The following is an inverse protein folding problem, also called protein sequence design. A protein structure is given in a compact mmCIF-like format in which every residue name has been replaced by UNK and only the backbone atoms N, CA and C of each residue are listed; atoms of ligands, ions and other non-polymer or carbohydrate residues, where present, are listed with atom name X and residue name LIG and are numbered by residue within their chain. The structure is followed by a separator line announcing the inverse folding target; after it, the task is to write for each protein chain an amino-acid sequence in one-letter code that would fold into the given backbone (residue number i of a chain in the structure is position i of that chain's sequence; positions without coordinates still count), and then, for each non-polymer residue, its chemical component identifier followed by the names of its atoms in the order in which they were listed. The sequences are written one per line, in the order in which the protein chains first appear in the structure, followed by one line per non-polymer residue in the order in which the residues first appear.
data_IF_878747388395
#
_entry.id   IF_878747388395
#
_cell.length_a   1.000
_cell.length_b   1.000
_cell.length_c   1.000
_cell.angle_alpha   90.00
_cell.angle_beta   90.00
_cell.angle_gamma   90.00
#
_symmetry.space_group_name_H-M   'P 1'
#
loop_
_entity.id
_entity.type
_entity.pdbx_description
1 polymer ?
#
# COMPACT_ATOMS: atom_id res chain seq x y z
N UNK A 1 19.78 -9.91 16.45
CA UNK A 1 19.81 -8.66 15.51
C UNK A 1 19.41 -7.33 15.78
N UNK A 2 20.49 -6.30 15.77
CA UNK A 2 20.14 -4.69 15.89
C UNK A 2 19.53 -4.52 14.39
N UNK A 3 18.37 -4.11 14.40
CA UNK A 3 17.49 -3.40 13.54
C UNK A 3 17.40 -2.04 14.27
N UNK A 4 18.00 -0.57 13.23
CA UNK A 4 18.28 -0.97 11.78
C UNK A 4 19.82 -1.39 11.89
N UNK A 5 19.99 -2.52 10.03
CA UNK A 5 21.34 -2.98 9.96
C UNK A 5 22.28 -1.29 10.35
N UNK A 6 21.93 -0.53 9.52
CA UNK A 6 22.06 0.50 8.63
C UNK A 6 23.12 1.58 9.96
N UNK A 7 22.65 1.11 11.65
CA UNK A 7 23.37 1.78 12.23
C UNK A 7 24.35 0.87 13.13
N UNK A 8 24.58 -0.20 12.76
CA UNK A 8 25.52 -1.38 13.23
C UNK A 8 27.15 -0.84 12.62
N UNK A 9 27.27 -0.04 11.16
CA UNK A 9 28.27 0.26 11.18
C UNK A 9 28.13 2.09 10.30
N UNK A 10 29.11 2.64 10.36
CA UNK A 10 28.82 3.97 9.73
C UNK A 10 28.67 3.92 8.36
N UNK A 11 29.57 3.38 7.88
CA UNK A 11 29.48 2.85 6.48
C UNK A 11 28.28 1.99 6.00
N UNK A 12 27.97 1.33 6.79
CA UNK A 12 26.65 0.79 6.19
C UNK A 12 25.17 1.14 5.33
N UNK A 13 25.12 2.55 5.72
CA UNK A 13 24.73 3.38 4.35
C UNK A 13 25.28 3.30 2.97
N UNK A 14 26.33 3.43 2.78
CA UNK A 14 27.51 4.05 1.69
C UNK A 14 27.03 2.56 0.89
N UNK A 15 27.14 1.40 1.79
CA UNK A 15 27.31 -0.46 1.44
C UNK A 15 25.64 -0.43 1.04
N UNK A 16 24.93 -0.65 1.22
CA UNK A 16 23.40 -0.17 1.33
C UNK A 16 23.21 0.63 0.07
N UNK A 17 23.74 1.86 -0.58
CA UNK A 17 23.21 2.45 -1.77
C UNK A 17 24.59 1.72 -2.99
N UNK A 18 25.38 1.00 -2.72
CA UNK A 18 26.00 0.41 -3.69
C UNK A 18 25.37 -0.97 -3.84
N UNK A 19 25.07 -1.74 -2.95
CA UNK A 19 24.04 -2.82 -2.90
C UNK A 19 22.32 -2.52 -3.76
N UNK A 20 21.45 -1.29 -3.45
CA UNK A 20 20.44 -1.39 -4.48
C UNK A 20 21.05 -0.34 -5.42
N UNK A 21 22.11 -0.10 -6.02
CA UNK A 21 22.60 0.57 -7.20
C UNK A 21 22.42 -0.62 -8.07
N UNK A 22 22.47 -1.37 -7.66
CA UNK A 22 22.15 -3.04 -9.16
C UNK A 22 21.02 -3.49 -8.27
N UNK A 23 19.73 -3.97 -9.29
CA UNK A 23 18.76 -4.37 -8.87
C UNK A 23 18.75 -6.03 -9.22
N UNK A 24 19.14 -6.58 -7.98
CA UNK A 24 19.52 -7.95 -7.76
C UNK A 24 18.87 -9.02 -7.52
N UNK A 25 17.49 -8.68 -7.31
CA UNK A 25 16.35 -9.46 -7.20
C UNK A 25 15.77 -10.17 -8.21
N UNK A 26 15.67 -11.26 -8.54
CA UNK A 26 14.99 -12.07 -9.61
C UNK A 26 13.62 -11.17 -10.35
N UNK A 27 13.73 -10.52 -11.38
CA UNK A 27 12.59 -9.86 -11.69
C UNK A 27 11.10 -10.24 -11.84
N UNK A 28 10.17 -10.15 -10.17
CA UNK A 28 9.40 -10.39 -10.26
C UNK A 28 7.92 -9.56 -11.38
N UNK A 29 7.33 -9.95 -11.22
CA UNK A 29 5.65 -9.13 -12.35
C UNK A 29 5.20 -8.83 -11.02
N UNK A 30 4.06 -7.36 -11.50
CA UNK A 30 3.46 -6.85 -10.27
C UNK A 30 2.41 -6.19 -11.73
N UNK A 31 0.95 -6.62 -10.93
CA UNK A 31 0.12 -5.98 -11.55
C UNK A 31 -0.03 -4.85 -11.61
N UNK A 32 -0.26 -4.29 -13.03
CA UNK A 32 -0.26 -2.65 -13.39
C UNK A 32 -1.31 -2.78 -14.62
N UNK A 33 -2.05 -1.52 -14.13
CA UNK A 33 -3.20 -1.19 -14.96
C UNK A 33 -4.20 -2.73 -15.78
N UNK A 34 -4.32 -3.83 -15.08
CA UNK A 34 -4.12 -4.82 -15.35
C UNK A 34 -3.64 -5.62 -16.33
N UNK A 35 -2.40 -5.42 -16.24
CA UNK A 35 -1.30 -5.97 -17.10
C UNK A 35 0.25 -6.42 -16.37
N UNK A 36 0.58 -7.77 -16.15
CA UNK A 36 1.63 -7.79 -15.30
C UNK A 36 2.62 -7.52 -15.95
N UNK A 37 3.78 -6.58 -14.90
CA UNK A 37 4.58 -5.85 -15.96
C UNK A 37 5.61 -6.33 -15.34
N UNK A 38 6.91 -6.71 -15.41
CA UNK A 38 8.57 -6.93 -14.75
C UNK A 38 8.68 -5.31 -14.47
N UNK A 39 9.03 -5.66 -12.77
CA UNK A 39 9.42 -4.67 -12.11
C UNK A 39 10.46 -3.21 -12.83
N UNK A 40 11.42 -3.95 -12.86
CA UNK A 40 12.10 -3.12 -13.77
C UNK A 40 12.00 -2.35 -15.29
N UNK A 41 10.62 -3.37 -15.45
CA UNK A 41 10.22 -2.72 -16.94
C UNK A 41 9.02 -1.62 -16.93
N UNK A 42 8.52 -1.47 -15.29
CA UNK A 42 7.60 -0.17 -15.05
C UNK A 42 7.67 0.89 -15.83
N UNK A 43 6.65 1.42 -15.81
CA UNK A 43 6.40 2.68 -17.62
C UNK A 43 6.84 4.13 -16.01
N UNK A 44 7.32 5.06 -16.49
CA UNK A 44 7.60 6.26 -16.18
C UNK A 44 6.49 6.74 -15.33
N UNK A 45 4.88 6.56 -15.96
CA UNK A 45 3.64 7.00 -15.23
C UNK A 45 3.52 5.91 -14.34
N UNK A 46 4.21 5.14 -13.53
CA UNK A 46 3.37 4.31 -12.37
C UNK A 46 3.71 4.88 -11.54
N UNK A 47 4.22 5.92 -11.12
CA UNK A 47 4.43 6.55 -9.68
C UNK A 47 3.48 7.88 -10.17
N UNK A 48 3.23 8.85 -10.67
CA UNK A 48 2.14 9.87 -10.70
C UNK A 48 0.78 9.20 -10.79
N UNK A 49 0.44 8.46 -11.48
CA UNK A 49 -0.69 7.77 -11.78
C UNK A 49 -1.18 6.83 -10.41
N UNK A 50 -0.60 6.17 -9.61
CA UNK A 50 -0.63 5.33 -8.30
C UNK A 50 -1.01 6.42 -7.39
N UNK A 51 0.01 7.88 -7.29
CA UNK A 51 -0.22 8.77 -6.51
C UNK A 51 -2.10 9.39 -7.47
N UNK A 52 -2.25 9.73 -7.94
CA UNK A 52 -3.57 10.46 -8.70
C UNK A 52 -4.32 9.38 -7.77
N UNK A 53 -4.51 8.03 -8.03
CA UNK A 53 -5.43 6.76 -7.57
C UNK A 53 -5.67 6.51 -6.15
N UNK A 54 -4.52 6.92 -5.57
CA UNK A 54 -4.22 6.18 -3.90
C UNK A 54 -4.49 7.50 -2.76
N UNK A 55 -4.42 8.60 -3.53
CA UNK A 55 -4.24 9.62 -2.51
C UNK A 55 -6.25 10.20 -2.18
N UNK A 56 -6.44 10.57 -1.57
CA UNK A 56 -7.66 11.41 -0.77
C UNK A 56 -7.63 12.37 -2.31
N UNK A 57 -8.70 12.27 -3.12
CA UNK A 57 -9.50 13.10 -3.88
C UNK A 57 -9.18 14.94 -3.04
N UNK A 58 -9.46 14.84 -2.43
CA UNK A 58 -9.22 16.63 -1.23
C UNK A 58 -8.08 16.87 -1.00
N UNK A 59 -6.67 15.85 -0.83
CA UNK A 59 -5.63 15.74 -0.78
C UNK A 59 -5.20 16.51 -2.39
N UNK A 60 -5.36 15.63 -3.16
CA UNK A 60 -4.99 15.73 -4.72
C UNK A 60 -5.51 17.14 -5.13
N UNK A 61 -6.64 17.79 -4.78
CA UNK A 61 -7.13 19.04 -5.04
C UNK A 61 -6.07 20.18 -4.42
N UNK A 62 -6.76 19.93 -3.26
CA UNK A 62 -5.64 20.99 -2.03
C UNK A 62 -4.09 21.07 -1.98
N UNK A 63 -3.59 20.07 -2.42
CA UNK A 63 -2.59 19.61 -2.52
C UNK A 63 -1.86 20.50 -3.96
N UNK A 64 -2.27 20.20 -4.98
CA UNK A 64 -2.40 21.48 -6.43
C UNK A 64 -2.09 22.44 -6.36
N UNK A 65 -3.60 23.35 -5.57
CA UNK A 65 -3.78 24.14 -5.30
C UNK A 65 -2.68 24.87 -4.51
N UNK A 66 -1.93 24.09 -3.65
CA UNK A 66 -0.70 24.60 -2.62
C UNK A 66 0.59 24.85 -3.32
N UNK A 67 0.62 23.67 -3.92
CA UNK A 67 1.72 24.08 -5.20
C UNK A 67 1.43 24.72 -5.74
N UNK A 68 0.42 25.21 -6.55
CA UNK A 68 0.10 26.67 -7.45
C UNK A 68 0.64 27.38 -6.90
N UNK A 69 -0.05 27.61 -5.56
CA UNK A 69 0.10 28.67 -4.63
C UNK A 69 1.88 29.10 -4.09
N UNK A 70 2.76 27.97 -4.27
CA UNK A 70 3.89 27.87 -3.42
C UNK A 70 4.86 28.32 -4.89
N UNK A 71 4.55 28.02 -6.15
CA UNK A 71 4.97 28.82 -7.25
C UNK A 71 4.64 30.39 -7.37
N UNK A 72 3.56 30.40 -7.21
CA UNK A 72 2.89 31.84 -7.16
C UNK A 72 3.67 32.77 -5.96
N UNK A 73 4.07 32.41 -4.64
CA UNK A 73 4.80 32.49 -3.41
C UNK A 73 6.04 33.22 -4.18
N UNK A 74 6.60 32.81 -5.25
CA UNK A 74 7.69 33.37 -5.90
C UNK A 74 7.31 34.45 -6.59
N UNK A 75 6.71 34.90 -6.93
CA UNK A 75 6.40 36.48 -8.09
C UNK A 75 6.00 37.42 -6.64
N UNK A 76 5.20 37.13 -5.46
CA UNK A 76 4.76 38.09 -4.43
C UNK A 76 6.18 38.24 -3.75
N UNK A 77 6.68 39.44 -3.96
CA UNK A 77 7.88 40.43 -3.22
C UNK A 77 7.33 40.64 -2.09
N UNK A 78 5.84 41.22 -1.58
CA UNK A 78 5.66 41.76 -0.29
C UNK A 78 5.91 40.67 0.94
N UNK A 79 6.10 39.14 -0.07
CA UNK A 79 6.03 38.42 1.48
C UNK A 79 7.31 37.96 2.20
N UNK A 80 7.14 37.47 3.25
CA UNK A 80 8.41 37.20 4.08
C UNK A 80 9.55 36.52 3.03
N UNK A 81 10.98 36.77 3.23
CA UNK A 81 11.88 36.00 2.22
C UNK A 81 11.69 34.50 3.12
N UNK A 82 11.61 34.45 4.63
CA UNK A 82 11.88 33.15 5.31
C UNK A 82 10.28 32.31 4.73
N UNK A 83 9.15 32.79 4.87
CA UNK A 83 8.01 32.13 4.34
C UNK A 83 7.84 31.81 3.15
N UNK A 84 8.37 32.57 1.66
CA UNK A 84 8.99 32.21 0.51
C UNK A 84 9.42 31.12 0.42
N UNK A 85 10.58 31.06 1.47
CA UNK A 85 11.55 29.85 1.39
C UNK A 85 11.35 28.52 1.22
N UNK A 86 10.40 28.51 2.82
CA UNK A 86 9.56 27.57 3.49
C UNK A 86 8.40 26.94 2.11
N UNK A 87 7.53 27.53 1.72
CA UNK A 87 6.23 27.23 1.37
C UNK A 87 7.36 26.19 0.32
N UNK A 88 8.62 27.40 -0.61
CA UNK A 88 8.83 26.97 -1.69
C UNK A 88 9.49 25.34 -1.81
N UNK A 89 10.41 25.16 -0.53
CA UNK A 89 10.93 23.72 -0.09
C UNK A 89 9.94 22.90 0.01
N UNK A 90 8.68 22.97 0.89
CA UNK A 90 8.08 21.72 1.08
C UNK A 90 7.01 21.81 -0.42
N UNK A 91 6.80 22.78 -0.67
CA UNK A 91 6.10 21.99 -2.30
C UNK A 91 6.97 21.82 -3.12
N UNK A 92 8.51 21.79 -3.42
CA UNK A 92 9.69 21.21 -4.19
C UNK A 92 9.94 19.53 -3.38
N UNK A 93 9.82 19.51 -2.16
CA UNK A 93 9.58 18.03 -1.26
C UNK A 93 8.95 17.59 -1.66
N UNK A 94 7.32 17.74 -2.11
CA UNK A 94 6.04 17.11 -2.58
C UNK A 94 6.62 16.69 -4.38
N UNK A 95 7.29 17.59 -4.76
CA UNK A 95 6.93 17.15 -6.29
C UNK A 95 8.51 16.72 -6.97
N UNK A 96 9.38 17.31 -6.31
CA UNK A 96 10.71 16.74 -6.79
C UNK A 96 11.18 15.25 -6.81
N UNK A 97 10.77 14.53 -5.82
CA UNK A 97 11.05 13.25 -5.39
C UNK A 97 10.24 11.99 -6.92
N UNK A 98 8.82 12.59 -7.54
CA UNK A 98 7.75 12.12 -8.19
C UNK A 98 8.37 12.68 -9.82
N UNK A 99 8.85 13.52 -9.98
CA UNK A 99 9.44 14.12 -11.04
C UNK A 99 10.74 13.28 -11.13
N UNK A 100 11.36 13.47 -10.61
CA UNK A 100 12.42 12.58 -10.69
C UNK A 100 12.57 11.02 -11.05
N UNK A 101 11.73 10.41 -10.33
CA UNK A 101 10.96 9.03 -10.29
C UNK A 101 10.65 8.53 -12.40
N UNK A 102 9.70 9.85 -12.16
CA UNK A 102 8.95 10.27 -13.54
C UNK A 102 10.36 10.29 -15.04
N UNK A 103 11.39 10.92 -14.45
CA UNK A 103 11.94 11.16 -15.55
C UNK A 103 13.71 10.09 -15.85
N UNK A 104 13.57 9.48 -14.67
CA UNK A 104 14.60 8.08 -14.60
C UNK A 104 14.47 7.32 -14.19
N UNK A 105 12.69 6.58 -14.24
CA UNK A 105 12.54 5.52 -14.41
C UNK A 105 13.39 4.57 -13.94
N UNK A 106 13.64 4.28 -12.50
CA UNK A 106 14.31 3.15 -11.72
C UNK A 106 13.18 2.03 -11.39
N UNK A 107 13.65 0.88 -11.46
CA UNK A 107 12.67 -0.17 -10.68
C UNK A 107 11.60 -0.09 -9.70
N UNK A 108 10.04 -0.02 -9.78
CA UNK A 108 9.40 0.61 -9.37
C UNK A 108 8.74 -1.00 -8.92
N UNK A 109 7.71 -0.42 -7.72
CA UNK A 109 7.84 -1.91 -7.42
C UNK A 109 6.48 -1.79 -5.92
N UNK A 110 5.67 -2.26 -5.15
CA UNK A 110 4.67 -2.47 -4.30
C UNK A 110 4.12 -1.06 -4.28
N UNK A 111 3.34 -0.62 -5.02
CA UNK A 111 2.53 0.77 -4.91
C UNK A 111 3.58 1.92 -4.83
N UNK A 112 2.94 2.77 -4.05
CA UNK A 112 3.43 4.09 -3.68
C UNK A 112 4.59 3.89 -2.21
N UNK A 113 4.84 2.92 -1.77
CA UNK A 113 5.58 2.61 -0.51
C UNK A 113 7.21 3.38 -1.01
N UNK A 114 7.88 3.51 -1.61
CA UNK A 114 9.27 4.49 -1.74
C UNK A 114 8.96 5.56 -1.87
N UNK A 115 7.60 6.17 -2.04
CA UNK A 115 6.95 7.60 -2.04
C UNK A 115 6.51 8.06 -1.02
N UNK A 116 6.06 7.48 0.26
CA UNK A 116 4.93 7.80 1.21
C UNK A 116 6.06 8.76 1.80
N UNK A 117 7.17 9.19 2.20
CA UNK A 117 7.52 10.65 2.28
C UNK A 117 6.97 11.90 1.72
N UNK A 118 6.13 11.66 0.29
CA UNK A 118 5.87 12.96 -0.38
C UNK A 118 4.33 13.45 0.15
N UNK A 119 3.77 12.58 0.67
CA UNK A 119 2.94 12.62 1.44
C UNK A 119 2.41 14.24 2.79
N UNK A 120 3.24 13.92 3.48
CA UNK A 120 3.29 14.99 4.93
C UNK A 120 3.62 16.34 3.53
N UNK A 121 4.38 16.57 3.36
CA UNK A 121 5.03 17.95 2.81
C UNK A 121 3.64 18.43 1.72
N UNK A 122 2.98 17.13 1.01
CA UNK A 122 1.90 17.57 0.08
C UNK A 122 1.03 17.79 0.87
N UNK A 123 0.44 17.31 1.98
CA UNK A 123 -0.75 17.53 2.78
C UNK A 123 -0.68 19.13 3.40
N UNK A 124 1.27 19.49 3.84
CA UNK A 124 0.87 20.46 4.62
C UNK A 124 0.79 21.72 3.81
N UNK A 125 0.95 21.77 2.00
CA UNK A 125 0.68 22.58 1.24
C UNK A 125 -0.71 22.59 0.98
N UNK A 126 -1.30 21.73 0.71
CA UNK A 126 -2.76 21.38 0.70
C UNK A 126 -3.73 21.92 2.28
N UNK A 127 -2.88 21.55 3.13
CA UNK A 127 -3.66 22.89 3.94
C UNK A 127 -3.47 23.93 4.48
N UNK A 128 -2.14 24.47 4.18
CA UNK A 128 -2.15 26.19 3.72
C UNK A 128 -3.10 26.77 2.43
N UNK A 129 -3.24 25.96 1.61
CA UNK A 129 -3.88 26.12 0.24
C UNK A 129 -5.59 26.18 0.69
N UNK A 130 -6.05 25.27 1.35
CA UNK A 130 -7.36 25.05 2.44
C UNK A 130 -7.93 25.97 3.44
N UNK A 131 -6.40 26.75 3.84
CA UNK A 131 -6.81 27.99 5.01
C UNK A 131 -7.15 28.92 3.93
N UNK A 132 -6.03 29.40 2.78
CA UNK A 132 -6.25 30.78 2.42
C UNK A 132 -7.33 30.79 1.81
N UNK A 133 -7.91 29.37 1.49
CA UNK A 133 -9.38 29.28 0.40
C UNK A 133 -10.34 29.66 1.76
N UNK A 134 -10.15 29.20 3.02
CA UNK A 134 -11.56 29.81 4.03
C UNK A 134 -11.38 31.20 4.14
N UNK A 135 -10.32 31.57 4.65
CA UNK A 135 -9.79 33.11 4.83
C UNK A 135 -10.65 34.09 3.83
N UNK A 136 -10.07 33.51 2.43
CA UNK A 136 -10.68 34.27 1.31
C UNK A 136 -12.45 34.45 1.14
N UNK A 137 -12.79 33.73 1.66
CA UNK A 137 -14.16 33.54 1.84
C UNK A 137 -14.94 33.78 3.19
N UNK A 138 -13.89 34.06 4.08
CA UNK A 138 -14.06 34.61 5.37
C UNK A 138 -14.35 36.48 4.84
N UNK A 139 -13.33 36.93 4.40
CA UNK A 139 -13.19 38.36 3.80
C UNK A 139 -15.12 38.58 2.83
N UNK A 140 -15.60 37.50 2.40
CA UNK A 140 -16.45 38.00 1.89
C UNK A 140 -17.91 38.03 2.32
N UNK A 141 -17.72 36.75 3.05
CA UNK A 141 -19.00 36.81 4.53
C UNK A 141 -18.71 35.50 5.31
N UNK A 142 -19.57 35.46 6.83
CA UNK A 142 -19.67 34.59 7.42
C UNK A 142 -19.82 33.09 6.99
N UNK A 143 -21.25 33.41 5.95
CA UNK A 143 -21.72 32.33 5.44
C UNK A 143 -20.51 31.52 4.71
N UNK A 144 -20.13 32.03 3.71
CA UNK A 144 -19.11 32.04 2.80
C UNK A 144 -18.48 30.91 3.42
N UNK A 145 -17.25 31.55 4.41
CA UNK A 145 -16.23 30.78 5.40
C UNK A 145 -16.97 29.74 5.93
N UNK A 146 -18.32 29.72 6.66
CA UNK A 146 -18.75 28.68 6.95
C UNK A 146 -19.12 27.21 5.53
N UNK A 147 -19.41 27.73 4.39
CA UNK A 147 -19.85 26.81 3.69
C UNK A 147 -18.35 26.27 2.96
N UNK A 148 -17.49 27.09 2.52
CA UNK A 148 -16.09 26.87 2.28
C UNK A 148 -15.74 25.46 3.38
N UNK A 149 -15.59 25.85 4.70
CA UNK A 149 -15.53 24.47 5.69
C UNK A 149 -16.09 23.81 5.83
N UNK A 150 -17.44 23.57 5.45
CA UNK A 150 -18.46 22.44 5.20
C UNK A 150 -17.98 21.52 4.06
N UNK A 151 -17.49 22.21 3.12
CA UNK A 151 -16.39 21.63 1.92
C UNK A 151 -15.66 20.96 2.06
N UNK A 152 -15.14 21.34 2.80
CA UNK A 152 -13.62 20.51 3.44
C UNK A 152 -13.52 19.63 4.19
N UNK A 153 -14.54 19.77 4.83
CA UNK A 153 -14.76 18.85 6.37
C UNK A 153 -15.72 17.62 5.55
N UNK A 154 -16.40 17.65 4.99
CA UNK A 154 -17.05 16.71 3.57
C UNK A 154 -16.08 16.29 3.26
N UNK A 155 -15.02 17.04 2.39
CA UNK A 155 -13.69 16.32 1.66
C UNK A 155 -13.04 15.59 2.22
N UNK A 156 -12.63 15.76 3.48
CA UNK A 156 -12.15 14.86 4.62
C UNK A 156 -12.73 13.83 4.89
N UNK A 157 -14.38 14.19 5.08
CA UNK A 157 -14.94 12.82 5.67
C UNK A 157 -14.80 11.28 4.64
N UNK A 158 -14.68 11.54 3.61
CA UNK A 158 -14.44 10.59 2.50
C UNK A 158 -13.93 9.73 3.01
N UNK A 159 -12.22 9.75 2.76
CA UNK A 159 -11.47 9.39 3.14
C UNK A 159 -11.39 8.80 4.45
N UNK A 160 -12.08 9.64 5.58
CA UNK A 160 -12.14 8.97 6.49
C UNK A 160 -12.73 7.80 6.98
N UNK A 161 -14.06 7.63 5.77
CA UNK A 161 -15.07 6.52 5.75
C UNK A 161 -14.54 5.54 5.20
N UNK A 162 -13.52 5.50 4.31
CA UNK A 162 -12.74 4.98 3.61
C UNK A 162 -11.92 3.98 4.37
N UNK A 163 -11.12 4.82 5.11
CA UNK A 163 -10.33 4.13 6.22
C UNK A 163 -10.96 3.20 6.95
N UNK A 164 -12.33 3.50 7.79
CA UNK A 164 -13.33 2.80 8.46
C UNK A 164 -13.87 1.61 8.13
N UNK A 165 -13.62 1.70 6.43
CA UNK A 165 -14.43 0.66 5.74
C UNK A 165 -13.13 -0.61 5.70
N UNK A 166 -11.99 -0.03 5.53
CA UNK A 166 -10.68 -0.71 5.25
C UNK A 166 -9.86 -1.29 5.81
N UNK A 167 -10.33 -0.50 7.22
CA UNK A 167 -9.39 -0.72 8.40
C UNK A 167 -9.38 -2.87 8.18
N UNK A 168 -8.42 -3.05 8.61
CA UNK A 168 -7.18 -2.84 9.45
C UNK A 168 -6.32 -2.53 7.97
N UNK A 169 -6.50 -2.53 6.65
CA UNK A 169 -6.25 -2.32 5.25
C UNK A 169 -5.99 -1.27 4.92
N UNK A 170 -6.04 -0.41 5.79
CA UNK A 170 -6.39 1.04 5.06
C UNK A 170 -5.14 1.75 3.91
N UNK A 171 -3.87 0.90 3.92
CA UNK A 171 -3.01 1.49 2.75
C UNK A 171 -3.49 0.93 1.20
N UNK A 172 -4.13 -0.28 1.30
CA UNK A 172 -4.98 -0.81 0.29
C UNK A 172 -5.79 0.35 -0.69
N UNK A 173 -6.32 1.36 -0.04
CA UNK A 173 -6.95 2.38 -0.09
C UNK A 173 -6.67 2.68 -1.82
N UNK A 174 -7.76 2.87 -2.94
CA UNK A 174 -7.79 3.59 -4.08
C UNK A 174 -9.23 4.70 -3.91
N UNK A 175 -9.15 5.66 -4.00
CA UNK A 175 -9.56 6.54 -3.79
C UNK A 175 -11.19 6.74 -5.17
N UNK A 176 -12.44 7.68 -4.77
CA UNK A 176 -13.44 7.22 -5.70
C UNK A 176 -13.18 7.68 -6.88
N UNK A 177 -12.75 8.21 -7.72
CA UNK A 177 -12.47 8.52 -8.94
C UNK A 177 -11.92 7.28 -9.50
N UNK A 178 -10.83 6.75 -8.62
CA UNK A 178 -10.38 5.18 -9.42
C UNK A 178 -11.63 4.25 -9.19
N UNK A 179 -12.60 4.27 -8.70
CA UNK A 179 -13.90 3.18 -8.60
C UNK A 179 -13.75 2.08 -6.82
N UNK A 180 -12.73 3.04 -6.20
CA UNK A 180 -12.41 2.22 -4.96
C UNK A 180 -11.50 1.09 -5.15
N UNK A 181 -11.06 0.25 -3.92
CA UNK A 181 -10.98 -1.17 -3.90
C UNK A 181 -11.04 -2.03 -4.90
N UNK A 182 -12.48 -1.92 -4.76
CA UNK A 182 -12.86 -2.89 -6.15
C UNK A 182 -12.38 -3.10 -7.03
N UNK A 183 -13.21 -1.89 -8.07
CA UNK A 183 -12.00 -1.31 -9.12
C UNK A 183 -10.97 -1.80 -9.22
N UNK A 184 -9.72 -1.54 -8.25
CA UNK A 184 -8.61 -1.77 -8.09
C UNK A 184 -7.73 -3.07 -8.55
N UNK A 185 -8.75 -4.16 -7.49
CA UNK A 185 -8.09 -5.42 -7.41
C UNK A 185 -8.08 -6.25 -8.65
N UNK A 186 -8.32 -5.87 -9.86
CA UNK A 186 -7.77 -7.05 -11.08
C UNK A 186 -6.92 -5.54 -11.78
N UNK A 187 -6.46 -5.06 -11.52
CA UNK A 187 -5.87 -3.67 -12.26
C UNK A 187 -4.34 -3.49 -11.46
N UNK A 188 -4.56 -3.43 -10.22
CA UNK A 188 -2.90 -3.20 -9.05
C UNK A 188 -2.72 -3.91 -8.37
N UNK A 189 -1.70 -4.22 -7.60
CA UNK A 189 -1.45 -4.95 -6.14
C UNK A 189 -2.06 -4.30 -4.86
N UNK A 190 -3.05 -5.05 -4.22
CA UNK A 190 -3.63 -4.36 -3.26
C UNK A 190 -2.49 -4.58 -1.83
N UNK A 191 -2.69 -6.00 -1.41
CA UNK A 191 -2.09 -6.25 0.10
C UNK A 191 -0.69 -6.94 -0.37
N UNK A 192 0.06 -6.27 -1.14
CA UNK A 192 1.44 -7.04 -1.05
C UNK A 192 2.17 -7.24 0.36
N UNK A 193 2.48 -6.52 1.55
CA UNK A 193 2.44 -6.92 2.79
C UNK A 193 2.23 -8.10 3.14
N UNK A 194 0.99 -8.32 3.10
CA UNK A 194 0.38 -9.71 3.25
C UNK A 194 -0.12 -9.45 5.04
N UNK A 195 -0.65 -8.04 4.81
CA UNK A 195 -1.29 -7.89 6.47
C UNK A 195 -2.65 -8.86 6.75
N UNK A 196 -3.46 -9.16 5.33
CA UNK A 196 -4.77 -9.80 5.56
C UNK A 196 -3.94 -11.46 6.76
N UNK A 197 -2.94 -11.69 6.21
CA UNK A 197 -2.49 -13.01 6.91
C UNK A 197 -2.46 -12.81 8.41
N UNK A 198 -2.41 -11.62 9.29
CA UNK A 198 -2.92 -11.82 10.72
C UNK A 198 -4.27 -12.42 10.63
N UNK A 199 -5.04 -12.11 10.63
CA UNK A 199 -6.55 -12.10 10.53
C UNK A 199 -6.53 -13.71 10.13
N UNK A 200 -5.95 -13.97 8.62
CA UNK A 200 -6.57 -15.10 8.49
C UNK A 200 -5.71 -16.15 9.11
N UNK A 201 -4.71 -15.86 10.13
CA UNK A 201 -3.99 -16.62 10.87
C UNK A 201 -4.93 -17.00 12.43
N UNK A 202 -5.53 -15.87 12.66
CA UNK A 202 -6.54 -15.59 13.74
C UNK A 202 -7.65 -16.61 14.00
N UNK A 203 -8.17 -16.62 12.55
CA UNK A 203 -9.11 -17.04 12.52
C UNK A 203 -9.14 -18.26 12.12
N UNK A 204 -8.16 -18.94 11.38
CA UNK A 204 -7.81 -20.22 11.27
C UNK A 204 -7.57 -21.22 12.39
N UNK A 205 -6.76 -20.14 13.78
CA UNK A 205 -6.47 -20.85 15.17
C UNK A 205 -8.03 -20.73 15.29
N UNK A 206 -8.53 -19.89 15.65
CA UNK A 206 -9.85 -20.04 16.16
C UNK A 206 -10.92 -21.09 15.62
N UNK A 207 -10.98 -21.42 14.24
CA UNK A 207 -11.59 -22.55 13.39
C UNK A 207 -11.22 -23.86 14.00
N UNK A 208 -9.87 -24.28 14.23
CA UNK A 208 -9.33 -25.63 14.79
C UNK A 208 -9.50 -25.75 16.05
N UNK A 209 -9.47 -24.95 17.10
CA UNK A 209 -9.85 -24.96 18.30
C UNK A 209 -11.42 -25.23 18.55
N UNK A 210 -12.27 -24.76 17.93
CA UNK A 210 -13.65 -24.84 17.26
C UNK A 210 -14.28 -26.00 17.33
N UNK A 211 -13.56 -26.93 16.08
CA UNK A 211 -13.62 -27.79 15.95
C UNK A 211 -12.75 -29.22 16.29
N UNK A 212 -12.20 -28.82 17.63
CA UNK A 212 -11.07 -29.65 17.97
C UNK A 212 -10.36 -30.88 17.54
N UNK A 213 -9.68 -29.68 16.33
CA UNK A 213 -8.92 -30.07 15.44
C UNK A 213 -7.57 -30.10 15.55
N UNK A 214 -7.04 -30.77 16.32
CA UNK A 214 -5.43 -30.66 16.59
C UNK A 214 -4.22 -31.25 15.50
N UNK A 215 -2.89 -30.41 15.71
CA UNK A 215 -2.17 -30.65 15.10
C UNK A 215 -1.71 -32.50 15.28
N UNK A 216 -1.00 -33.54 13.95
CA UNK A 216 -0.79 -34.80 14.24
C UNK A 216 0.26 -34.80 15.24
N UNK A 217 0.44 -35.57 16.17
CA UNK A 217 1.19 -35.96 17.54
C UNK A 217 2.25 -35.86 17.29
N UNK A 218 3.20 -36.37 16.51
CA UNK A 218 4.37 -36.16 15.68
C UNK A 218 4.90 -34.99 15.40
N UNK A 219 3.99 -33.93 14.48
CA UNK A 219 4.46 -32.61 13.57
C UNK A 219 3.64 -31.35 14.23
N UNK A 220 4.54 -30.17 14.01
CA UNK A 220 3.25 -29.02 13.45
C UNK A 220 2.39 -28.85 12.16
N UNK A 221 1.24 -28.27 12.53
CA UNK A 221 0.63 -27.76 11.11
C UNK A 221 1.78 -27.39 10.23
N UNK A 222 1.66 -27.78 8.33
CA UNK A 222 2.35 -27.44 7.63
C UNK A 222 1.26 -26.29 6.74
N UNK A 223 1.74 -25.30 6.61
CA UNK A 223 0.78 -23.90 5.75
C UNK A 223 1.69 -23.76 4.44
N UNK A 224 1.08 -24.29 3.26
CA UNK A 224 1.59 -23.97 1.96
C UNK A 224 1.25 -22.53 1.71
N UNK A 225 2.31 -21.28 1.78
CA UNK A 225 2.25 -19.83 1.44
C UNK A 225 2.17 -19.48 0.11
N UNK A 226 1.09 -18.59 -0.37
CA UNK A 226 0.90 -17.81 -1.21
C UNK A 226 1.29 -16.51 -1.25
N UNK A 227 2.37 -15.99 -1.05
CA UNK A 227 2.66 -14.38 -0.62
C UNK A 227 4.04 -14.67 0.22
N UNK A 228 4.19 -13.22 1.13
CA UNK A 228 4.96 -13.26 1.62
C UNK A 228 5.10 -14.36 2.92
N UNK A 229 6.00 -15.19 2.82
CA UNK A 229 5.96 -16.51 3.75
C UNK A 229 6.94 -15.92 5.27
N UNK A 230 7.46 -14.70 5.24
CA UNK A 230 7.86 -14.36 6.88
C UNK A 230 6.54 -13.49 7.71
N UNK A 231 5.97 -13.18 6.87
CA UNK A 231 4.46 -12.37 7.93
C UNK A 231 3.53 -13.50 8.39
N UNK A 232 3.27 -14.24 7.21
CA UNK A 232 2.58 -15.56 7.42
C UNK A 232 2.97 -16.67 8.39
N UNK A 233 4.38 -16.92 9.01
CA UNK A 233 4.87 -17.40 9.85
C UNK A 233 4.84 -16.92 11.48
N UNK A 234 5.03 -15.67 11.40
CA UNK A 234 5.03 -14.78 12.33
C UNK A 234 3.56 -14.98 13.28
N UNK A 235 2.86 -14.75 11.90
CA UNK A 235 1.10 -14.04 12.86
C UNK A 235 0.47 -15.89 13.19
N UNK A 236 0.70 -16.81 12.24
CA UNK A 236 0.56 -18.15 12.76
C UNK A 236 0.96 -18.47 13.90
N UNK A 237 2.24 -18.29 14.32
CA UNK A 237 2.99 -18.39 15.44
C UNK A 237 3.90 -20.20 15.88
N UNK A 238 3.92 -19.98 16.94
CA UNK A 238 4.90 -21.95 16.81
C UNK A 238 4.53 -22.89 16.43
N UNK A 239 3.40 -23.37 16.25
CA UNK A 239 2.67 -24.24 16.51
C UNK A 239 2.39 -24.61 14.44
N UNK A 240 2.74 -23.92 14.19
CA UNK A 240 2.32 -24.07 12.61
C UNK A 240 4.02 -23.75 11.87
N UNK A 241 3.97 -24.21 10.60
CA UNK A 241 5.60 -24.25 10.00
C UNK A 241 4.49 -23.71 7.92
N UNK A 242 5.49 -22.79 8.05
CA UNK A 242 4.82 -21.95 6.48
C UNK A 242 6.33 -23.05 5.17
N UNK A 243 5.44 -22.85 4.43
CA UNK A 243 6.43 -23.92 2.99
C UNK A 243 5.92 -23.37 2.03
N UNK A 244 6.93 -22.74 0.34
CA UNK A 244 6.14 -22.53 -0.65
C UNK A 244 5.43 -23.66 -1.51
N UNK A 245 5.70 -24.86 -1.34
CA UNK A 245 5.47 -26.04 -1.51
C UNK A 245 4.40 -26.42 -1.09
N UNK A 246 3.18 -27.01 -2.54
CA UNK A 246 2.20 -27.74 -2.13
C UNK A 246 2.17 -28.82 -1.12
N UNK A 247 3.27 -29.27 -1.08
CA UNK A 247 3.16 -31.25 -0.46
C UNK A 247 3.40 -31.24 0.33
N UNK A 248 1.83 -32.15 0.50
CA UNK A 248 2.00 -32.41 2.17
C UNK A 248 2.20 -31.79 3.40
N UNK A 249 1.55 -30.51 2.48
CA UNK A 249 1.05 -29.26 3.40
C UNK A 249 -0.64 -29.59 3.99
N UNK A 250 -0.95 -28.96 5.39
CA UNK A 250 -2.04 -29.23 5.72
C UNK A 250 -3.44 -28.12 5.29
N UNK A 251 -2.92 -27.08 5.38
CA UNK A 251 -3.85 -26.06 5.00
C UNK A 251 -2.57 -24.82 3.86
N UNK A 252 -3.76 -24.09 2.63
CA UNK A 252 -3.08 -23.44 1.73
C UNK A 252 -3.71 -22.01 2.24
N UNK A 253 -2.48 -21.23 2.64
CA UNK A 253 -2.81 -19.49 3.10
C UNK A 253 -2.35 -18.95 2.14
N UNK A 254 -3.59 -18.26 1.19
CA UNK A 254 -3.35 -17.27 0.19
C UNK A 254 -3.64 -16.14 0.04
N UNK A 255 -2.72 -15.15 -0.50
CA UNK A 255 -2.99 -13.99 -0.91
C UNK A 255 -4.50 -13.87 -2.10
N UNK A 256 -4.98 -12.60 -1.63
CA UNK A 256 -6.07 -12.39 -3.06
C UNK A 256 -5.66 -11.73 -4.03
N UNK A 257 -4.07 -12.01 -4.14
CA UNK A 257 -3.33 -11.11 -5.59
C UNK A 257 -3.61 -11.94 -6.65
N UNK A 258 -3.05 -11.47 -7.59
CA UNK A 258 -2.72 -12.40 -8.97
C UNK A 258 -1.79 -13.35 -9.33
N UNK A 259 -1.04 -13.22 -8.60
CA UNK A 259 0.10 -14.17 -8.95
C UNK A 259 -0.72 -16.02 -8.34
N UNK A 260 -1.47 -15.84 -7.01
CA UNK A 260 -2.23 -16.91 -6.42
C UNK A 260 -3.01 -17.33 -7.02
N UNK A 261 -3.44 -18.54 -7.01
CA UNK A 261 -4.21 -19.47 -7.60
C UNK A 261 -5.90 -19.35 -7.04
N UNK A 262 -6.52 -19.53 -7.41
CA UNK A 262 -8.25 -19.58 -6.92
C UNK A 262 -7.94 -21.66 -6.88
N UNK A 263 -7.69 -21.62 -5.90
CA UNK A 263 -7.82 -23.26 -5.21
C UNK A 263 -9.08 -23.63 -5.46
N UNK A 264 -9.19 -25.01 -6.32
CA UNK A 264 -10.62 -25.98 -6.02
C UNK A 264 -10.51 -26.66 -4.75
N UNK A 265 -10.40 -26.13 -3.67
CA UNK A 265 -10.60 -27.05 -2.12
C UNK A 265 -11.48 -26.18 -1.48
N UNK A 266 -11.89 -26.56 -0.41
CA UNK A 266 -12.86 -26.33 0.57
C UNK A 266 -11.95 -24.89 1.33
N UNK A 267 -13.06 -23.76 1.28
CA UNK A 267 -12.63 -22.44 2.02
C UNK A 267 -12.57 -22.46 3.52
N UNK A 268 -11.32 -22.67 4.66
CA UNK A 268 -11.84 -22.23 6.08
C UNK A 268 -11.91 -21.08 6.15
N UNK A 269 -10.99 -20.23 5.67
CA UNK A 269 -10.96 -18.56 6.37
C UNK A 269 -11.00 -17.96 5.04
N UNK A 270 -11.68 -16.69 4.87
CA UNK A 270 -12.31 -16.06 3.83
C UNK A 270 -11.83 -14.29 4.22
N UNK A 271 -10.87 -13.63 4.14
CA UNK A 271 -10.63 -12.15 4.66
C UNK A 271 -10.97 -11.29 3.25
N UNK A 272 -12.28 -11.01 3.29
CA UNK A 272 -12.66 -9.62 2.50
C UNK A 272 -12.91 -8.33 3.58
N UNK A 273 -12.76 -7.62 2.52
CA UNK A 273 -13.01 -5.85 2.95
C UNK A 273 -13.57 -5.47 1.70
N UNK A 274 -14.66 -4.57 1.15
CA UNK A 274 -15.31 -3.97 0.32
C UNK A 274 -15.78 -4.61 -0.84
N UNK A 275 -16.12 -6.05 -0.59
CA UNK A 275 -16.11 -6.99 -1.65
C UNK A 275 -15.13 -7.53 -2.69
N UNK A 276 -14.11 -7.46 -1.86
CA UNK A 276 -12.54 -7.78 -2.33
C UNK A 276 -11.72 -8.94 -1.20
N UNK A 277 -11.29 -9.85 -1.49
CA UNK A 277 -11.06 -10.71 -0.55
C UNK A 277 -9.35 -10.66 -0.51
N UNK A 278 -9.34 -10.46 0.50
CA UNK A 278 -7.10 -9.85 0.71
C UNK A 278 -6.45 -10.97 0.74
N UNK A 279 -7.69 -12.27 1.91
CA UNK A 279 -6.64 -13.35 1.96
C UNK A 279 -7.40 -14.83 1.95
N UNK A 280 -7.47 -15.68 1.58
CA UNK A 280 -7.95 -17.14 1.55
C UNK A 280 -7.02 -18.21 2.73
N UNK A 281 -7.53 -19.37 3.37
CA UNK A 281 -6.77 -19.95 4.21
C UNK A 281 -7.89 -21.62 3.44
N UNK A 282 -7.13 -22.13 2.45
CA UNK A 282 -7.69 -23.89 1.99
C UNK A 282 -7.61 -24.68 3.04
N UNK A 283 -8.37 -25.70 3.02
CA UNK A 283 -7.98 -27.21 3.67
C UNK A 283 -7.58 -27.76 2.10
N UNK A 284 -6.45 -28.13 1.92
CA UNK A 284 -5.65 -28.98 1.69
C UNK A 284 -5.29 -30.80 1.69
N UNK A 285 -5.44 -30.90 3.21
CA UNK A 285 -5.28 -32.42 3.67
C UNK A 285 -5.74 -33.16 2.45
N UNK A 286 -5.03 -34.44 1.92
CA UNK A 286 -5.17 -35.51 1.34
C UNK A 286 -5.63 -34.76 -0.28
N UNK A 287 -4.86 -33.72 -0.48
CA UNK A 287 -5.29 -33.32 -1.68
C UNK A 287 -4.16 -33.32 -2.46
N UNK A 288 -4.16 -33.13 -3.94
CA UNK A 288 -2.60 -32.98 -4.36
C UNK A 288 -2.95 -31.80 -5.27
N UNK A 289 -2.19 -30.49 -4.81
CA UNK A 289 -2.03 -29.50 -5.21
C UNK A 289 -0.61 -29.50 -5.84
N UNK A 290 -0.72 -29.30 -7.23
CA UNK A 290 0.46 -29.00 -8.48
C UNK A 290 1.23 -27.83 -7.77
N UNK A 291 0.73 -26.56 -7.40
CA UNK A 291 1.37 -24.82 -7.50
C UNK A 291 -0.04 -24.16 -6.80
N UNK A 292 0.89 -23.89 -6.04
CA UNK A 292 0.02 -22.52 -5.96
C UNK A 292 0.03 -20.66 -6.41
N UNK A 293 0.60 -20.66 -7.61
CA UNK A 293 0.81 -20.00 -8.61
C UNK A 293 0.00 -19.78 -9.64
N UNK A 294 -0.21 -18.43 -10.43
CA UNK A 294 -1.10 -18.56 -11.87
C UNK A 294 0.53 -18.27 -12.67
N UNK A 295 1.67 -17.71 -12.15
CA UNK A 295 2.74 -17.80 -12.73
C UNK A 295 3.97 -18.75 -12.35
N UNK A 296 5.18 -19.02 -12.99
CA UNK A 296 5.90 -19.68 -12.67
C UNK A 296 6.90 -18.48 -11.50
N UNK A 297 7.45 -19.11 -10.71
CA UNK A 297 8.11 -18.50 -9.70
C UNK A 297 9.37 -18.71 -10.31
N UNK A 298 9.40 -16.38 -10.24
CA UNK A 298 11.08 -16.27 -10.79
C UNK A 298 12.25 -17.06 -10.42
#
# INVERSE_FOLDING_TARGET
LVWPWSVVSPLNPLRAVAYFSHFFEKPWKEMFAGVPVAVPDMPRTYVPWLFALTMPIILLGLGALGIAGAALALTRRTMPAGWRAGILVTGLAAIVPILVALLTRPAMYNGIRHFVFVTPPLAVVGGLAGAWIISGFAGMSRLAAVAASAVIAFGLAVPTMDMIRLHPYEYTHFNLLAGGVRAADERYMLDYWGLAFKQAADELRAKLQEKADFAPSNRRWRIAVCGPQRPAQVELGPDFVTQGDPGGADFAMMLGEFYCLKLNAPVVVEVERDGVIFARVYDIRGRSIRSLLTLPAP
#
